data_IF_446647769491
#
_entry.id   IF_446647769491
#
_cell.length_a   1.000
_cell.length_b   1.000
_cell.length_c   1.000
_cell.angle_alpha   90.00
_cell.angle_beta   90.00
_cell.angle_gamma   90.00
#
_symmetry.space_group_name_H-M   'P 1'
#
loop_
_entity.id
_entity.type
_entity.pdbx_description
1 polymer ?
#
# COMPACT_ATOMS: atom_id res chain seq x y z
N UNK A 1 -25.93 8.94 -17.97
CA UNK A 1 -24.91 9.27 -17.20
C UNK A 1 -23.86 7.83 -16.99
N UNK A 2 -23.00 8.08 -17.85
CA UNK A 2 -21.75 7.21 -17.77
C UNK A 2 -20.71 7.14 -16.63
N UNK A 3 -21.06 5.95 -15.91
CA UNK A 3 -20.29 5.81 -14.70
C UNK A 3 -19.05 4.81 -15.36
N UNK A 4 -18.08 6.10 -14.61
CA UNK A 4 -16.97 5.54 -15.09
C UNK A 4 -16.13 4.21 -13.97
N UNK A 5 -16.18 2.75 -14.30
CA UNK A 5 -15.59 2.27 -13.52
C UNK A 5 -14.05 2.45 -13.42
N UNK A 6 -13.60 3.12 -12.98
CA UNK A 6 -12.68 2.93 -12.20
C UNK A 6 -11.81 1.49 -11.83
N UNK A 7 -11.13 0.59 -12.76
CA UNK A 7 -10.40 -0.70 -12.61
C UNK A 7 -9.66 -0.20 -11.26
N UNK A 8 -10.01 -0.53 -9.92
CA UNK A 8 -9.07 -0.29 -8.92
C UNK A 8 -8.68 -1.56 -8.60
N UNK A 9 -7.66 -2.47 -8.97
CA UNK A 9 -6.82 -3.41 -8.12
C UNK A 9 -7.13 -3.43 -6.78
N UNK A 10 -8.03 -4.44 -6.84
CA UNK A 10 -8.42 -4.79 -5.33
C UNK A 10 -7.20 -5.69 -4.58
N UNK A 11 -6.55 -5.23 -3.86
CA UNK A 11 -5.57 -6.51 -3.42
C UNK A 11 -6.23 -6.72 -1.94
N UNK A 12 -6.47 -8.28 -2.22
CA UNK A 12 -6.87 -8.98 -0.45
C UNK A 12 -5.69 -10.05 -0.38
N UNK A 13 -5.79 -10.93 0.71
CA UNK A 13 -4.95 -11.46 1.41
C UNK A 13 -4.78 -12.71 0.55
N UNK A 14 -5.81 -13.21 -0.05
CA UNK A 14 -5.97 -14.51 -1.43
C UNK A 14 -5.52 -13.43 -2.61
N UNK A 15 -5.47 -12.43 -2.98
CA UNK A 15 -4.44 -11.96 -3.90
C UNK A 15 -2.86 -11.88 -3.61
N UNK A 16 -2.63 -11.70 -2.17
CA UNK A 16 -0.94 -12.06 -2.07
C UNK A 16 -0.41 -13.70 -2.04
N UNK A 17 -1.65 -14.44 -1.46
CA UNK A 17 -1.08 -15.45 -1.38
C UNK A 17 -0.67 -16.22 -3.40
N UNK A 18 -2.15 -15.84 -4.19
CA UNK A 18 -1.89 -16.09 -5.63
C UNK A 18 -0.48 -15.88 -5.87
N UNK A 19 -0.38 -14.27 -5.63
CA UNK A 19 0.50 -13.69 -5.91
C UNK A 19 2.34 -14.35 -5.52
N UNK A 20 2.31 -14.78 -4.54
CA UNK A 20 3.35 -15.74 -4.02
C UNK A 20 3.41 -16.82 -4.96
N UNK A 21 2.58 -17.77 -5.08
CA UNK A 21 2.40 -19.03 -5.82
C UNK A 21 2.30 -18.33 -7.21
N UNK A 22 1.99 -17.90 -7.86
CA UNK A 22 2.96 -17.31 -9.30
C UNK A 22 4.30 -16.89 -9.18
N UNK A 23 5.44 -16.92 -7.58
CA UNK A 23 6.42 -16.29 -7.91
C UNK A 23 5.97 -14.59 -8.41
N UNK A 24 5.23 -13.80 -8.22
CA UNK A 24 5.04 -12.54 -8.45
C UNK A 24 5.82 -12.07 -7.66
N UNK A 25 6.57 -10.59 -7.66
CA UNK A 25 6.99 -10.01 -5.74
C UNK A 25 5.38 -9.07 -6.25
N UNK A 26 5.75 -8.94 -4.76
CA UNK A 26 4.94 -8.34 -3.76
C UNK A 26 5.99 -6.84 -3.23
N UNK A 27 4.89 -5.88 -4.02
CA UNK A 27 5.29 -4.20 -3.48
C UNK A 27 5.11 -3.81 -2.62
N UNK A 28 5.50 -3.59 -0.98
CA UNK A 28 4.93 -2.58 -0.11
C UNK A 28 5.68 -1.18 0.44
N UNK A 29 5.05 -0.67 0.83
CA UNK A 29 5.74 0.77 0.95
C UNK A 29 4.66 1.21 2.51
N UNK A 30 5.39 2.42 3.36
CA UNK A 30 4.79 2.66 4.38
C UNK A 30 3.80 3.85 3.40
N UNK A 31 2.66 4.58 4.10
CA UNK A 31 2.33 5.72 4.09
C UNK A 31 1.58 5.69 5.55
N UNK A 32 1.44 7.36 6.29
CA UNK A 32 1.22 8.12 6.92
C UNK A 32 -0.43 8.39 7.07
N UNK A 33 -0.35 9.14 6.04
CA UNK A 33 -1.45 10.07 5.48
C UNK A 33 -2.13 10.23 4.47
N UNK A 34 -3.17 10.72 4.53
CA UNK A 34 -4.39 11.13 3.01
C UNK A 34 -3.79 11.12 2.01
N UNK A 35 -3.05 11.57 1.72
CA UNK A 35 -1.95 12.32 -0.01
C UNK A 35 -1.03 11.41 -0.06
N UNK A 36 -0.45 10.87 1.12
CA UNK A 36 0.97 9.71 0.54
C UNK A 36 0.35 8.63 0.18
N UNK A 37 -0.77 8.05 0.90
CA UNK A 37 -1.56 7.04 0.67
C UNK A 37 -2.24 6.90 -0.59
N UNK A 38 -2.63 7.85 -1.58
CA UNK A 38 -3.21 8.23 -2.61
C UNK A 38 -2.37 8.45 -3.60
N UNK A 39 -1.00 8.74 -3.51
CA UNK A 39 0.17 8.81 -4.07
C UNK A 39 0.70 7.43 -4.21
N UNK A 40 1.09 6.17 -3.30
CA UNK A 40 1.25 5.02 -3.51
C UNK A 40 0.36 4.38 -4.01
N UNK A 41 -0.52 4.69 -3.41
CA UNK A 41 -1.79 3.74 -4.75
C UNK A 41 -1.81 3.85 -6.30
N UNK A 42 -1.93 4.80 -6.34
CA UNK A 42 -1.58 5.19 -7.97
C UNK A 42 -0.69 4.70 -8.19
N UNK A 43 0.73 4.84 -7.91
CA UNK A 43 1.98 4.35 -7.81
C UNK A 43 2.29 2.80 -8.70
N UNK A 44 0.92 2.16 -7.65
CA UNK A 44 0.57 0.54 -8.14
C UNK A 44 1.06 -0.39 -7.52
N UNK A 45 1.74 0.37 -6.06
CA UNK A 45 2.11 -0.43 -5.14
C UNK A 45 0.96 -1.59 -4.40
N UNK A 46 1.22 -2.54 -4.14
CA UNK A 46 0.32 -3.71 -3.58
C UNK A 46 -0.39 -3.67 -2.05
N UNK A 47 0.80 -3.24 -1.33
CA UNK A 47 0.44 -3.22 -0.02
C UNK A 47 0.87 -2.10 0.32
N UNK A 48 0.01 -1.09 1.31
CA UNK A 48 0.26 0.30 2.07
C UNK A 48 0.07 -0.38 3.04
N UNK A 49 1.64 -0.08 4.73
CA UNK A 49 1.42 -0.47 5.83
C UNK A 49 1.72 0.70 6.44
N UNK A 50 0.76 0.93 7.61
CA UNK A 50 0.37 1.80 8.33
C UNK A 50 1.51 1.06 9.69
N UNK A 51 2.88 1.35 9.66
CA UNK A 51 3.98 0.70 10.27
C UNK A 51 3.68 1.74 11.67
N UNK A 52 4.40 1.39 13.12
CA UNK A 52 5.09 2.23 14.33
C UNK A 52 6.22 2.77 13.63
N UNK A 53 7.11 2.69 12.36
CA UNK A 53 7.66 3.20 11.96
C UNK A 53 7.43 5.10 11.99
N UNK A 54 6.30 5.03 11.91
CA UNK A 54 5.56 6.34 11.68
C UNK A 54 6.29 7.29 12.68
N UNK A 55 6.79 6.63 13.84
CA UNK A 55 7.52 7.23 15.57
C UNK A 55 9.14 7.44 15.07
N UNK A 56 9.53 7.17 14.30
CA UNK A 56 10.89 7.47 13.83
C UNK A 56 10.62 8.71 12.64
N UNK A 57 9.45 8.51 11.64
CA UNK A 57 9.84 9.42 10.60
C UNK A 57 9.19 10.77 10.95
N UNK A 58 8.09 10.70 11.44
CA UNK A 58 7.31 11.82 11.94
C UNK A 58 7.12 12.24 13.29
N UNK A 59 7.47 11.07 14.23
CA UNK A 59 8.19 11.95 15.30
C UNK A 59 9.55 12.60 16.49
N UNK A 60 10.00 12.06 15.31
CA UNK A 60 11.49 11.72 15.54
C UNK A 60 12.52 11.43 16.68
N UNK A 61 11.73 10.28 16.84
CA UNK A 61 11.98 9.27 17.89
C UNK A 61 13.42 8.23 17.53
N UNK A 62 14.60 8.17 18.86
CA UNK A 62 15.44 7.17 17.55
C UNK A 62 15.33 5.71 17.74
N UNK A 63 14.02 5.18 18.24
CA UNK A 63 13.38 4.32 18.34
C UNK A 63 11.98 4.03 18.18
N UNK A 64 11.70 2.98 17.53
CA UNK A 64 9.89 2.39 17.18
C UNK A 64 9.13 2.09 18.05
#
# INVERSE_FOLDING_TARGET
MSVAKKDYKRITVKTLVDMKAKGEKISMLTAYDYTMAKIVDGAGVDVILVGDSASNVMAGHETT
#
